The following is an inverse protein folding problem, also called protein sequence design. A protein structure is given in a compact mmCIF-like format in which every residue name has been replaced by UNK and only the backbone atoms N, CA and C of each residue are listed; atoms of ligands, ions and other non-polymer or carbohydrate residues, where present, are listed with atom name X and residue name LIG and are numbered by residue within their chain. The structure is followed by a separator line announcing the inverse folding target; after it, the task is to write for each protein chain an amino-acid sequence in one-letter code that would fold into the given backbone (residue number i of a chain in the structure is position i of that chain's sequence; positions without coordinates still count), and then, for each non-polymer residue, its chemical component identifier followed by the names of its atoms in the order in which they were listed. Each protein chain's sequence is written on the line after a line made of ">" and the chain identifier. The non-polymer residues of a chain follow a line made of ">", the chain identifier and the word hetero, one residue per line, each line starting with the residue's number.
data_IF_360879202537
#
_entry.id   IF_360879202537
#
_cell.length_a   1.000
_cell.length_b   1.000
_cell.length_c   1.000
_cell.angle_alpha   90.00
_cell.angle_beta   90.00
_cell.angle_gamma   90.00
#
_symmetry.space_group_name_H-M   'P 1'
#
loop_
_entity.id
_entity.type
_entity.pdbx_description
1 polymer ?
#
# COMPACT_ATOMS: atom_id res chain seq x y z
N UNK A 1 10.46 24.46 -15.38
CA UNK A 1 9.47 24.84 -14.54
C UNK A 1 8.49 23.75 -14.12
N UNK A 2 8.48 23.08 -13.18
CA UNK A 2 7.21 21.73 -13.70
C UNK A 2 6.24 22.30 -12.95
N UNK A 3 5.20 21.74 -13.25
CA UNK A 3 3.70 21.63 -12.78
C UNK A 3 3.08 20.47 -12.09
N UNK A 4 2.23 20.63 -11.37
CA UNK A 4 1.74 19.25 -10.63
C UNK A 4 0.24 19.46 -10.52
N UNK A 5 -0.13 17.95 -11.55
CA UNK A 5 -1.76 17.63 -11.05
C UNK A 5 -2.04 17.31 -9.84
N UNK A 6 -2.83 18.32 -9.19
CA UNK A 6 -3.67 18.40 -8.22
C UNK A 6 -4.87 17.90 -8.17
N UNK A 7 -5.10 17.28 -7.48
CA UNK A 7 -6.50 16.28 -6.74
C UNK A 7 -6.55 17.18 -5.83
N UNK A 8 -7.53 17.77 -6.13
CA UNK A 8 -8.60 19.05 -4.97
C UNK A 8 -9.27 17.72 -4.23
N UNK A 9 -9.34 17.83 -2.36
CA UNK A 9 -10.10 17.25 -1.37
C UNK A 9 -11.34 17.81 -1.85
N UNK A 10 -12.26 16.52 -1.75
CA UNK A 10 -13.52 16.59 -2.20
C UNK A 10 -14.00 16.51 -3.63
N UNK A 11 -13.18 16.80 -4.42
CA UNK A 11 -13.74 16.89 -6.04
C UNK A 11 -13.12 15.61 -6.95
N UNK A 12 -13.77 15.33 -8.04
CA UNK A 12 -13.57 14.50 -8.63
C UNK A 12 -11.93 14.24 -9.46
N UNK A 13 -11.32 13.19 -9.76
CA UNK A 13 -10.41 13.26 -10.48
C UNK A 13 -10.52 14.37 -11.68
N UNK A 14 -11.71 14.24 -12.36
CA UNK A 14 -12.25 15.25 -13.35
C UNK A 14 -11.68 16.75 -13.27
N UNK A 15 -11.59 16.69 -11.89
CA UNK A 15 -11.74 18.24 -11.61
C UNK A 15 -10.20 18.89 -11.02
N UNK A 16 -9.25 17.68 -11.71
CA UNK A 16 -8.00 17.51 -11.51
C UNK A 16 -7.26 19.07 -12.19
N UNK A 17 -6.21 19.58 -11.79
CA UNK A 17 -5.64 21.05 -12.39
C UNK A 17 -4.63 21.02 -12.32
N UNK A 18 -3.79 21.52 -13.23
CA UNK A 18 -2.37 21.84 -13.19
C UNK A 18 -1.72 23.19 -13.11
N UNK A 19 -1.48 22.73 -11.89
CA UNK A 19 -0.60 23.87 -10.73
C UNK A 19 0.57 23.87 -10.84
N UNK A 20 1.27 25.62 -10.32
CA UNK A 20 3.35 25.67 -10.48
C UNK A 20 2.45 25.41 -8.82
N UNK A 21 4.05 24.90 -8.73
CA UNK A 21 4.70 24.90 -7.27
C UNK A 21 4.56 25.94 -6.24
N UNK A 22 4.18 26.69 -6.47
CA UNK A 22 4.09 28.35 -6.11
C UNK A 22 2.56 28.72 -5.26
N UNK A 23 1.87 27.34 -6.54
CA UNK A 23 0.03 28.11 -6.02
C UNK A 23 -0.22 27.15 -5.27
N UNK A 24 0.41 26.01 -4.93
CA UNK A 24 0.20 24.58 -4.01
C UNK A 24 0.18 25.20 -3.21
N UNK A 25 -0.45 25.92 -1.70
CA UNK A 25 -0.22 25.77 -0.17
C UNK A 25 0.38 25.01 0.57
N UNK A 26 0.22 23.87 0.53
CA UNK A 26 0.41 22.87 1.25
C UNK A 26 2.10 21.95 0.73
N UNK A 27 2.77 22.63 1.70
CA UNK A 27 4.31 22.07 0.41
C UNK A 27 4.65 20.79 1.43
N UNK A 28 4.57 20.35 2.76
CA UNK A 28 4.29 19.04 3.15
C UNK A 28 3.49 17.92 2.03
N UNK A 29 2.42 18.19 1.77
CA UNK A 29 1.98 16.86 -0.03
C UNK A 29 2.58 17.62 -0.81
N UNK A 30 3.44 18.44 -1.40
CA UNK A 30 4.90 18.53 -2.31
C UNK A 30 5.42 18.07 -1.79
N UNK A 31 6.24 17.48 -0.66
CA UNK A 31 7.18 16.95 -0.24
C UNK A 31 7.13 15.05 -0.34
N UNK A 32 6.08 14.92 0.36
CA UNK A 32 5.56 13.92 0.48
C UNK A 32 5.20 13.26 -1.32
N UNK A 33 4.43 13.85 -2.33
CA UNK A 33 4.87 13.37 -3.64
C UNK A 33 6.00 13.46 -4.59
N UNK A 34 7.22 14.40 -4.13
CA UNK A 34 8.52 14.45 -4.37
C UNK A 34 9.05 13.23 -4.29
N UNK A 35 8.85 12.57 -3.04
CA UNK A 35 8.99 11.22 -1.95
C UNK A 35 8.85 9.72 -2.63
N UNK A 36 7.78 10.11 -3.10
CA UNK A 36 7.09 9.23 -3.69
C UNK A 36 7.75 9.10 -5.64
N UNK A 37 8.42 9.68 -5.85
CA UNK A 37 8.63 9.85 -7.22
C UNK A 37 10.11 9.25 -7.16
N UNK A 38 10.60 8.73 -6.13
CA UNK A 38 11.85 8.50 -5.78
C UNK A 38 11.00 6.73 -5.67
N UNK A 39 11.89 5.78 -6.53
CA UNK A 39 11.36 4.43 -6.80
C UNK A 39 11.92 3.42 -5.86
N UNK A 40 11.72 3.09 -4.24
CA UNK A 40 12.56 2.10 -3.92
C UNK A 40 13.39 1.10 -4.27
N UNK A 41 14.68 0.90 -4.26
CA UNK A 41 15.10 0.06 -4.77
C UNK A 41 14.37 -1.69 -4.62
N UNK A 42 13.80 -2.04 -3.96
CA UNK A 42 13.14 -2.41 -3.68
C UNK A 42 12.09 -3.33 -4.84
N UNK A 43 11.50 -2.09 -4.98
CA UNK A 43 10.44 -2.08 -6.19
C UNK A 43 11.39 -2.73 -7.65
N UNK A 44 12.12 -2.16 -7.53
CA UNK A 44 13.34 -2.58 -9.10
C UNK A 44 14.00 -4.34 -8.83
N UNK A 45 13.73 -4.80 -7.62
CA UNK A 45 14.39 -6.20 -7.50
C UNK A 45 13.45 -7.07 -8.40
N UNK A 46 14.25 -7.93 -9.10
CA UNK A 46 13.66 -9.13 -10.32
C UNK A 46 12.13 -10.37 -9.09
N UNK A 47 11.62 -10.06 -10.20
CA UNK A 47 10.09 -11.26 -9.58
C UNK A 47 10.79 -12.27 -9.60
N UNK A 48 10.66 -12.71 -7.86
CA UNK A 48 10.94 -14.23 -7.68
C UNK A 48 9.66 -15.42 -8.19
N UNK A 49 9.65 -16.26 -8.43
CA UNK A 49 8.41 -17.48 -8.39
C UNK A 49 7.83 -17.74 -7.72
N UNK A 50 6.62 -18.14 -7.72
CA UNK A 50 6.00 -19.22 -6.42
C UNK A 50 6.72 -20.42 -5.88
N UNK A 51 7.48 -20.84 -6.17
CA UNK A 51 8.17 -22.06 -5.77
C UNK A 51 9.70 -21.41 -4.89
N UNK A 52 10.18 -19.92 -5.43
CA UNK A 52 10.85 -19.74 -4.90
C UNK A 52 10.45 -19.11 -3.48
N UNK A 53 9.65 -18.37 -3.98
CA UNK A 53 9.19 -17.66 -2.46
C UNK A 53 8.95 -19.09 -1.74
N UNK A 54 8.33 -20.10 -1.84
CA UNK A 54 7.99 -21.01 -0.89
C UNK A 54 8.91 -21.89 -0.18
N UNK A 55 10.14 -21.85 -0.20
CA UNK A 55 11.64 -22.70 -0.58
C UNK A 55 12.34 -21.95 0.33
N UNK A 56 11.99 -20.65 0.48
CA UNK A 56 12.78 -19.21 1.30
C UNK A 56 11.93 -19.13 2.22
N UNK A 57 10.71 -19.27 2.42
CA UNK A 57 10.05 -19.22 3.72
C UNK A 57 9.71 -20.48 5.29
N UNK A 58 10.14 -21.35 4.66
CA UNK A 58 11.20 -22.62 5.05
C UNK A 58 12.12 -21.90 5.99
N UNK A 59 12.45 -21.41 5.75
CA UNK A 59 13.79 -20.99 6.06
C UNK A 59 14.40 -19.50 7.01
N UNK A 60 13.07 -19.07 6.60
CA UNK A 60 13.05 -17.60 7.56
C UNK A 60 12.01 -17.25 9.04
N UNK A 61 12.22 -18.23 10.12
CA UNK A 61 11.47 -18.17 11.13
C UNK A 61 12.75 -17.02 11.73
N UNK A 62 12.08 -15.87 11.79
CA UNK A 62 12.90 -14.34 12.01
C UNK A 62 12.31 -14.14 13.29
N UNK A 63 12.84 -14.38 14.68
CA UNK A 63 12.24 -13.85 15.88
C UNK A 63 12.27 -12.28 15.94
N UNK A 64 10.81 -11.63 15.86
CA UNK A 64 10.64 -10.67 15.78
C UNK A 64 10.57 -10.12 17.60
N UNK A 65 11.61 -9.42 17.47
CA UNK A 65 11.36 -8.17 18.72
C UNK A 65 10.00 -7.40 18.76
N UNK A 66 9.75 -7.42 19.73
CA UNK A 66 8.34 -6.30 19.83
C UNK A 66 8.43 -4.70 19.79
N UNK A 67 8.39 -4.32 18.79
CA UNK A 67 8.93 -3.34 18.22
C UNK A 67 7.73 -2.20 17.97
N UNK A 68 7.51 -1.22 17.81
CA UNK A 68 6.94 0.02 17.54
C UNK A 68 6.48 0.18 15.90
N UNK A 69 5.12 -0.22 15.84
CA UNK A 69 4.46 0.12 14.49
C UNK A 69 5.06 1.72 14.17
N UNK A 70 5.84 2.05 13.36
CA UNK A 70 6.12 3.59 13.46
C UNK A 70 5.45 4.07 12.24
N UNK A 71 4.49 5.29 12.60
CA UNK A 71 4.19 6.00 12.01
C UNK A 71 5.34 6.53 11.59
N UNK A 72 5.17 7.59 10.34
CA UNK A 72 6.04 8.15 9.90
C UNK A 72 6.81 9.37 11.63
N UNK A 73 7.98 9.34 10.45
CA UNK A 73 9.04 10.87 11.09
C UNK A 73 8.40 11.64 11.73
N UNK A 74 8.09 11.95 13.56
CA UNK A 74 7.45 13.37 13.87
C UNK A 74 6.30 13.12 14.78
N UNK A 75 5.73 11.88 14.49
CA UNK A 75 4.80 11.35 15.26
C UNK A 75 4.48 10.47 16.52
N UNK A 76 4.16 10.55 17.27
CA UNK A 76 3.92 9.72 18.41
C UNK A 76 4.27 8.27 17.87
N UNK A 77 4.81 7.42 18.48
CA UNK A 77 5.07 6.23 17.92
C UNK A 77 3.66 5.09 18.73
N UNK A 78 2.67 4.86 17.62
CA UNK A 78 1.35 4.07 17.84
C UNK A 78 1.74 2.35 18.69
N UNK A 79 1.30 2.10 19.42
CA UNK A 79 1.58 0.80 19.91
C UNK A 79 0.34 0.10 19.71
N UNK A 80 0.55 -1.20 19.61
CA UNK A 80 -0.18 -2.49 19.42
C UNK A 80 -0.82 -2.50 20.96
N UNK A 81 -1.92 -3.17 21.50
CA UNK A 81 -2.15 -3.23 22.71
C UNK A 81 -1.65 -4.73 22.89
N UNK A 82 -1.84 -5.65 23.70
CA UNK A 82 -1.23 -6.97 24.38
C UNK A 82 -1.69 -7.98 23.31
N UNK A 83 -3.16 -8.14 23.61
CA UNK A 83 -4.05 -8.88 22.52
C UNK A 83 -4.23 -8.42 21.25
N UNK A 84 -4.12 -7.47 20.58
CA UNK A 84 -3.81 -6.84 19.28
C UNK A 84 -2.40 -7.41 18.58
N UNK A 85 -1.16 -7.28 19.42
CA UNK A 85 0.09 -8.04 19.12
C UNK A 85 -0.19 -9.73 18.95
N UNK A 86 -1.15 -10.08 19.55
CA UNK A 86 -1.02 -11.40 20.24
C UNK A 86 -1.73 -11.82 18.28
N UNK A 87 -2.87 -10.93 17.90
CA UNK A 87 -3.21 -11.18 16.75
C UNK A 87 -2.60 -11.21 15.37
N UNK A 88 -1.85 -9.81 15.56
CA UNK A 88 -0.84 -9.54 14.67
C UNK A 88 0.30 -10.71 14.52
N UNK A 89 0.31 -11.30 15.64
CA UNK A 89 1.29 -12.49 15.52
C UNK A 89 0.39 -13.53 14.53
N UNK A 90 -0.35 -14.63 14.97
CA UNK A 90 -1.25 -14.89 14.48
C UNK A 90 -1.61 -14.83 12.98
N UNK A 91 -1.85 -13.94 11.78
CA UNK A 91 -1.84 -13.43 10.96
C UNK A 91 -0.69 -13.42 10.35
N UNK A 92 0.61 -12.49 10.64
CA UNK A 92 1.73 -12.57 10.20
C UNK A 92 2.18 -14.12 10.48
N UNK A 93 1.80 -15.32 10.59
CA UNK A 93 2.42 -16.41 10.74
C UNK A 93 1.66 -17.25 9.92
N UNK A 94 0.06 -17.38 9.76
CA UNK A 94 -0.72 -17.84 8.51
C UNK A 94 -0.30 -17.27 7.22
N UNK A 95 0.18 -15.87 7.76
CA UNK A 95 0.71 -15.20 5.72
C UNK A 95 2.13 -15.97 5.86
N UNK A 96 3.27 -16.22 6.36
CA UNK A 96 4.31 -16.59 6.34
C UNK A 96 4.02 -18.43 5.60
N UNK A 97 3.33 -19.15 6.32
CA UNK A 97 2.54 -20.36 5.63
C UNK A 97 1.72 -20.38 4.44
N UNK A 98 1.08 -19.09 3.66
CA UNK A 98 0.33 -19.47 2.47
C UNK A 98 -1.13 -20.05 3.01
N UNK A 99 -1.28 -19.77 4.31
CA UNK A 99 -2.87 -19.56 5.22
C UNK A 99 -3.90 -18.29 4.81
N UNK A 100 -5.34 -18.73 4.26
CA UNK A 100 -5.89 -17.83 4.18
C UNK A 100 -6.49 -17.52 6.00
N UNK A 101 -6.86 -16.57 6.35
CA UNK A 101 -7.42 -15.94 8.07
C UNK A 101 -8.44 -15.58 7.79
N UNK A 102 -9.10 -15.85 9.00
CA UNK A 102 -10.63 -15.07 9.09
C UNK A 102 -10.08 -14.59 10.43
N UNK A 103 -10.10 -12.72 10.80
CA UNK A 103 -10.17 -12.57 11.70
C UNK A 103 -11.36 -11.92 12.93
N UNK A 104 -12.30 -12.71 13.44
CA UNK A 104 -13.30 -12.98 13.96
C UNK A 104 -13.54 -12.53 15.34
N UNK A 105 -12.54 -11.76 15.27
CA UNK A 105 -12.62 -10.72 17.22
C UNK A 105 -13.44 -9.61 17.24
N UNK A 106 -14.45 -9.29 18.55
CA UNK A 106 -15.36 -9.05 18.76
C UNK A 106 -15.49 -7.09 18.00
N UNK A 107 -16.48 -6.64 18.03
CA UNK A 107 -16.19 -5.20 17.45
C UNK A 107 -15.59 -4.63 18.56
N UNK A 108 -15.26 -3.36 17.82
CA UNK A 108 -14.13 -2.82 18.61
C UNK A 108 -12.97 -3.20 19.36
N UNK A 109 -12.48 -4.37 19.16
CA UNK A 109 -10.69 -4.89 19.33
C UNK A 109 -9.92 -4.18 18.91
N UNK A 110 -10.25 -3.62 17.23
CA UNK A 110 -8.73 -3.00 16.89
C UNK A 110 -8.06 -3.89 15.33
N UNK A 111 -9.48 -4.79 15.10
CA UNK A 111 -9.07 -5.88 13.72
C UNK A 111 -8.41 -4.83 12.53
N UNK A 112 -8.93 -3.64 12.55
CA UNK A 112 -8.45 -2.79 11.09
C UNK A 112 -6.71 -2.84 11.89
N UNK A 113 -6.60 -2.23 13.05
CA UNK A 113 -5.09 -1.91 13.00
C UNK A 113 -4.38 -3.32 13.11
N UNK A 114 -4.93 -4.76 13.40
CA UNK A 114 -3.89 -5.79 13.57
C UNK A 114 -3.93 -6.24 11.89
N UNK A 115 -4.67 -6.01 10.98
CA UNK A 115 -4.80 -6.04 9.57
C UNK A 115 -3.49 -5.10 8.91
N UNK A 116 -3.78 -3.87 9.61
CA UNK A 116 -2.96 -2.72 9.14
C UNK A 116 -1.52 -2.81 9.14
N UNK A 117 -1.17 -3.31 10.53
CA UNK A 117 0.33 -3.72 11.16
C UNK A 117 0.56 -5.11 10.46
N UNK A 118 -0.21 -5.79 9.74
CA UNK A 118 0.52 -7.16 8.99
C UNK A 118 0.98 -6.13 7.51
N UNK A 119 -0.25 -5.45 7.00
CA UNK A 119 0.09 -4.40 5.86
C UNK A 119 1.71 -4.18 5.62
N UNK A 120 1.60 -3.22 6.69
CA UNK A 120 3.54 -2.62 6.86
C UNK A 120 4.14 -3.51 7.35
N UNK A 121 3.59 -4.60 7.78
CA UNK A 121 5.10 -5.76 7.74
C UNK A 121 5.31 -6.51 6.68
N UNK A 122 4.37 -6.71 5.95
CA UNK A 122 4.52 -7.53 4.73
C UNK A 122 5.51 -6.55 3.88
N UNK A 123 4.95 -4.75 3.92
CA UNK A 123 5.75 -4.08 2.84
C UNK A 123 7.21 -3.78 3.69
N UNK A 124 7.32 -3.74 4.66
CA UNK A 124 8.47 -2.92 4.92
C UNK A 124 9.48 -4.39 5.24
N UNK A 125 9.25 -5.32 5.58
CA UNK A 125 10.02 -6.41 5.16
C UNK A 125 10.92 -6.98 4.30
N UNK A 126 10.15 -5.81 2.98
CA UNK A 126 10.94 -5.95 1.78
C UNK A 126 12.52 -5.06 2.27
N UNK A 127 12.13 -3.77 2.90
CA UNK A 127 13.66 -2.76 2.95
C UNK A 127 14.37 -3.44 4.28
N UNK A 128 14.39 -4.05 4.55
CA UNK A 128 15.11 -5.31 5.73
C UNK A 128 15.56 -6.26 5.27
N UNK A 129 14.22 -7.40 4.75
CA UNK A 129 15.09 -8.53 4.32
C UNK A 129 15.80 -8.40 2.84
N UNK A 130 16.01 -7.63 2.37
CA UNK A 130 17.14 -7.26 0.90
C UNK A 130 18.61 -7.67 1.81
N UNK A 131 18.81 -6.89 2.76
CA UNK A 131 19.77 -7.44 3.83
C UNK A 131 20.04 -8.87 3.83
N UNK A 132 18.86 -9.21 4.54
CA UNK A 132 18.67 -10.80 5.39
C UNK A 132 17.75 -11.67 4.16
N UNK A 133 17.97 -12.06 3.46
CA UNK A 133 17.77 -13.51 2.52
C UNK A 133 16.40 -13.96 3.18
N UNK A 134 15.17 -13.09 2.87
CA UNK A 134 13.48 -13.71 3.19
C UNK A 134 12.75 -13.50 2.03
N UNK A 135 12.41 -14.57 2.10
CA UNK A 135 11.52 -15.56 1.15
C UNK A 135 10.20 -15.58 0.28
N UNK A 136 9.43 -14.63 0.98
CA UNK A 136 8.01 -13.98 0.55
C UNK A 136 8.06 -12.62 -0.50
N UNK A 137 8.09 -12.79 -1.41
CA UNK A 137 7.87 -11.14 -2.28
C UNK A 137 6.87 -11.34 -3.03
N UNK A 138 5.99 -10.96 -2.81
CA UNK A 138 5.35 -9.95 -3.87
C UNK A 138 5.48 -8.51 -3.19
N UNK A 139 5.99 -8.52 -4.77
CA UNK A 139 6.17 -6.94 -5.03
C UNK A 139 4.64 -6.32 -5.71
N UNK A 140 3.72 -6.54 -5.30
CA UNK A 140 2.11 -6.62 -5.88
C UNK A 140 1.84 -5.66 -4.59
N UNK A 141 0.97 -5.08 -5.22
CA UNK A 141 0.19 -4.07 -4.54
C UNK A 141 -0.99 -4.83 -3.54
N UNK A 142 -1.31 -4.57 -2.23
CA UNK A 142 -2.21 -4.56 -1.32
C UNK A 142 -3.48 -4.71 -1.53
N UNK A 143 -4.54 -5.30 -1.70
CA UNK A 143 -6.03 -5.12 -2.48
C UNK A 143 -6.84 -5.23 -1.19
N UNK A 144 -7.47 -4.16 -1.12
CA UNK A 144 -8.46 -3.95 0.34
C UNK A 144 -9.22 -4.03 -0.37
N UNK A 145 -10.31 -4.73 0.00
CA UNK A 145 -12.10 -4.34 -1.06
C UNK A 145 -12.72 -4.03 0.50
N UNK A 146 -14.12 -3.27 0.83
CA UNK A 146 -14.45 -2.99 1.77
C UNK A 146 -16.10 -1.95 1.17
N UNK A 147 -16.98 -2.02 1.94
CA UNK A 147 -18.18 -1.52 1.83
C UNK A 147 -17.70 0.30 1.51
N UNK A 148 -18.06 1.37 0.82
CA UNK A 148 -17.72 2.19 0.32
C UNK A 148 -17.92 3.17 1.26
N UNK A 149 -19.11 3.03 2.47
CA UNK A 149 -19.01 3.99 3.27
C UNK A 149 -17.80 3.73 4.28
N UNK A 150 -17.09 2.56 4.10
CA UNK A 150 -15.73 2.26 4.95
C UNK A 150 -14.17 2.89 4.24
N UNK A 151 -14.33 2.97 2.88
CA UNK A 151 -12.98 3.23 1.96
C UNK A 151 -12.63 4.47 2.74
N UNK A 152 -12.88 5.89 3.12
CA UNK A 152 -12.72 6.87 3.45
C UNK A 152 -11.85 6.18 5.03
N UNK A 153 -12.52 5.51 5.99
CA UNK A 153 -12.03 5.06 7.06
C UNK A 153 -10.70 4.33 7.27
N UNK A 154 -10.65 3.21 6.26
CA UNK A 154 -9.27 2.76 5.91
C UNK A 154 -8.35 3.83 5.63
N UNK A 155 -8.43 4.25 4.75
CA UNK A 155 -7.28 5.16 4.05
C UNK A 155 -6.86 5.88 5.09
N UNK A 156 -7.35 6.74 5.94
CA UNK A 156 -7.18 7.62 7.25
C UNK A 156 -6.21 6.60 8.11
N UNK A 157 -7.26 5.42 8.38
CA UNK A 157 -6.07 4.73 9.25
C UNK A 157 -4.86 4.22 9.07
N UNK A 158 -4.83 3.57 7.35
CA UNK A 158 -3.56 3.36 6.84
C UNK A 158 -2.64 4.20 6.91
N UNK A 159 -2.81 5.41 6.31
CA UNK A 159 -1.73 6.39 6.63
C UNK A 159 -1.47 7.31 8.00
N UNK A 160 -2.20 7.03 9.45
CA UNK A 160 -2.12 7.41 10.46
C UNK A 160 -1.19 6.46 11.59
N UNK A 161 -0.88 5.16 11.03
CA UNK A 161 -0.63 4.57 11.58
C UNK A 161 0.58 3.94 10.58
N UNK A 162 0.84 4.08 9.29
CA UNK A 162 1.67 3.75 8.39
C UNK A 162 2.84 4.58 8.05
N UNK A 163 3.63 4.63 6.50
CA UNK A 163 4.26 5.02 5.52
C UNK A 163 4.00 5.06 4.14
N UNK A 164 2.87 3.84 4.36
CA UNK A 164 2.12 3.04 2.92
C UNK A 164 1.65 4.32 2.14
N UNK A 165 1.86 4.36 0.30
CA UNK A 165 0.89 5.03 -0.16
C UNK A 165 -0.10 4.30 -0.39
N UNK A 166 -0.99 4.61 0.02
CA UNK A 166 -2.36 4.19 -0.48
C UNK A 166 -3.19 5.16 -1.62
N UNK A 167 -3.99 4.43 -2.92
CA UNK A 167 -4.32 4.80 -3.41
C UNK A 167 -6.05 4.31 -3.17
N UNK A 168 -7.00 5.07 -3.40
CA UNK A 168 -8.79 4.78 -3.38
C UNK A 168 -9.19 4.51 -4.87
N UNK A 169 -9.47 3.57 -5.39
CA UNK A 169 -9.82 3.34 -6.44
C UNK A 169 -11.31 3.05 -6.70
N UNK A 170 -11.47 4.56 -6.39
CA UNK A 170 -13.34 4.88 -6.31
C UNK A 170 -13.50 6.33 -6.76
N UNK A 171 -14.84 6.48 -7.27
CA UNK A 171 -14.99 7.58 -7.43
C UNK A 171 -16.57 8.05 -7.79
N UNK A 172 -17.29 8.96 -6.94
CA UNK A 172 -18.36 9.45 -6.96
C UNK A 172 -19.31 9.58 -7.92
N UNK A 173 -18.64 10.49 -8.84
CA UNK A 173 -19.10 11.32 -10.01
C UNK A 173 -18.49 10.58 -10.92
N UNK A 174 -17.61 9.67 -11.32
CA UNK A 174 -16.74 9.27 -12.39
C UNK A 174 -17.15 8.34 -13.28
N UNK A 175 -17.60 7.44 -12.60
CA UNK A 175 -17.55 6.27 -13.35
C UNK A 175 -16.14 5.61 -13.69
N UNK A 176 -16.84 4.91 -14.66
CA UNK A 176 -15.07 4.08 -15.62
C UNK A 176 -14.17 4.96 -16.31
N UNK A 177 -14.76 6.26 -16.92
CA UNK A 177 -13.53 7.33 -17.11
C UNK A 177 -12.80 7.68 -16.25
N UNK A 178 -12.81 8.04 -14.80
CA UNK A 178 -12.12 8.55 -13.80
C UNK A 178 -11.19 7.02 -13.20
N UNK A 179 -11.44 6.25 -13.22
CA UNK A 179 -10.81 4.92 -12.57
C UNK A 179 -9.74 4.97 -13.78
N UNK A 180 -9.90 5.07 -14.93
CA UNK A 180 -9.13 5.17 -16.20
C UNK A 180 -8.00 6.89 -15.77
N UNK A 181 -8.21 7.50 -15.17
CA UNK A 181 -7.35 8.63 -15.01
C UNK A 181 -6.50 8.17 -13.81
N UNK A 182 -6.83 7.46 -12.71
CA UNK A 182 -6.47 7.10 -11.72
C UNK A 182 -5.41 6.02 -12.47
N UNK A 183 -5.78 5.12 -13.10
CA UNK A 183 -4.95 4.09 -13.31
C UNK A 183 -3.68 5.17 -14.80
N UNK A 184 -4.14 5.74 -15.14
CA UNK A 184 -2.90 6.62 -16.00
C UNK A 184 -2.45 7.69 -15.24
N UNK A 185 -2.54 8.23 -13.90
CA UNK A 185 -1.36 9.13 -13.21
C UNK A 185 -1.33 7.98 -11.64
N UNK A 186 -1.97 7.40 -11.37
CA UNK A 186 -1.45 6.83 -10.02
C UNK A 186 -1.06 5.33 -9.69
N UNK A 187 -1.07 4.73 -10.72
CA UNK A 187 -1.00 3.01 -11.32
C UNK A 187 0.93 2.99 -11.33
N UNK A 188 1.05 3.35 -12.31
CA UNK A 188 3.04 2.96 -12.80
C UNK A 188 3.65 3.77 -12.81
N UNK A 189 5.00 3.47 -11.98
CA UNK A 189 5.86 4.72 -12.59
C UNK A 189 6.20 4.85 -14.19
N UNK A 190 6.59 6.23 -14.50
CA UNK A 190 6.40 6.63 -16.04
C UNK A 190 7.69 5.99 -16.77
N UNK A 191 7.69 5.76 -18.05
CA UNK A 191 8.74 5.24 -18.76
C UNK A 191 10.14 6.06 -18.87
N UNK A 192 10.88 5.54 -18.46
CA UNK A 192 12.26 6.49 -18.39
C UNK A 192 12.66 6.93 -17.16
N UNK A 193 11.72 6.61 -15.89
CA UNK A 193 11.89 6.73 -14.32
C UNK A 193 12.40 4.70 -13.69
N UNK A 194 11.79 4.05 -14.85
CA UNK A 194 12.06 2.58 -14.48
C UNK A 194 13.62 2.58 -15.18
N UNK A 195 14.33 1.44 -14.83
CA UNK A 195 16.03 0.78 -15.42
C UNK A 195 15.40 0.40 -16.51
N UNK A 196 15.80 -0.01 -17.95
CA UNK A 196 15.11 -0.93 -18.67
C UNK A 196 16.03 -2.41 -18.46
N UNK A 197 16.52 -2.25 -17.34
CA UNK A 197 17.13 -3.95 -16.91
C UNK A 197 15.77 -4.46 -15.92
N UNK A 198 14.82 -3.77 -15.66
CA UNK A 198 13.49 -4.24 -15.14
C UNK A 198 12.65 -4.59 -15.87
N UNK A 199 12.18 -6.09 -15.71
CA UNK A 199 11.07 -6.50 -17.06
C UNK A 199 9.80 -7.01 -16.82
N UNK A 200 9.58 -5.60 -15.58
CA UNK A 200 8.07 -5.93 -15.14
C UNK A 200 7.77 -4.47 -14.97
N UNK A 201 6.73 -4.33 -14.60
CA UNK A 201 5.44 -3.23 -14.46
C UNK A 201 5.66 -2.49 -12.80
N UNK A 202 6.37 -1.45 -12.66
CA UNK A 202 6.31 -0.54 -10.99
C UNK A 202 5.54 0.10 -10.81
N UNK A 203 4.77 -0.72 -9.88
CA UNK A 203 3.87 0.33 -9.12
C UNK A 203 4.15 1.45 -8.20
N UNK A 204 3.26 2.66 -8.31
CA UNK A 204 3.17 3.45 -7.24
C UNK A 204 3.04 3.10 -5.94
N UNK A 205 1.95 2.78 -5.74
CA UNK A 205 0.96 2.41 -4.93
C UNK A 205 1.84 1.02 -3.85
N UNK A 206 1.10 1.09 -2.89
CA UNK A 206 1.56 -0.09 -1.92
C UNK A 206 -0.09 -0.81 -1.34
N UNK A 207 -0.81 0.52 -1.25
CA UNK A 207 -2.38 -0.03 -0.85
C UNK A 207 -3.29 0.50 -2.18
N UNK A 208 -4.01 -0.91 -2.72
CA UNK A 208 -5.09 -0.43 -3.54
C UNK A 208 -6.33 -0.14 -2.25
N UNK A 209 -7.49 0.90 -2.27
CA UNK A 209 -8.65 0.70 -1.45
C UNK A 209 -10.11 0.54 -3.00
N UNK A 210 -10.36 -0.43 -2.55
CA UNK A 210 -11.81 -0.53 -3.40
C UNK A 210 -12.86 -0.71 -3.01
N UNK A 211 -14.27 -1.14 -3.83
CA UNK A 211 -15.43 -1.55 -3.36
C UNK A 211 -15.98 -3.03 -3.78
N UNK A 212 -16.69 -3.54 -3.56
CA UNK A 212 -16.91 -4.64 -4.19
C UNK A 212 -17.85 -4.84 -5.69
N UNK A 213 -18.03 -4.06 -6.11
CA UNK A 213 -19.27 -3.73 -7.10
C UNK A 213 -17.44 -2.94 -8.45
N UNK A 214 -16.91 -2.01 -7.76
CA UNK A 214 -15.88 -2.09 -8.50
C UNK A 214 -14.60 -3.17 -9.00
N UNK A 215 -14.85 -4.00 -7.91
CA UNK A 215 -14.20 -5.38 -8.32
C UNK A 215 -14.24 -6.10 -9.25
N UNK A 216 -15.78 -6.39 -9.26
CA UNK A 216 -16.33 -6.58 -10.20
C UNK A 216 -16.20 -6.56 -11.63
N UNK A 217 -16.34 -4.97 -11.44
CA UNK A 217 -16.84 -4.24 -13.10
C UNK A 217 -14.89 -4.58 -13.67
N UNK A 218 -14.25 -4.24 -12.94
CA UNK A 218 -12.87 -3.60 -13.51
C UNK A 218 -11.88 -5.18 -12.90
N UNK A 219 -12.57 -6.23 -13.53
CA UNK A 219 -11.59 -7.54 -12.92
C UNK A 219 -10.34 -7.92 -13.50
N UNK A 220 -10.15 -7.18 -14.85
CA UNK A 220 -9.09 -7.42 -15.81
C UNK A 220 -8.08 -6.14 -15.23
N UNK A 221 -8.39 -5.28 -14.64
CA UNK A 221 -7.40 -3.94 -14.41
C UNK A 221 -6.64 -4.26 -12.80
N UNK A 222 -7.49 -5.14 -11.91
CA UNK A 222 -7.52 -5.09 -10.75
C UNK A 222 -6.50 -7.05 -10.71
N UNK A 223 -6.66 -7.81 -11.69
CA UNK A 223 -6.14 -9.26 -11.62
C UNK A 223 -5.69 -9.55 -12.94
N UNK A 224 -4.32 -8.54 -13.19
CA UNK A 224 -3.43 -8.92 -14.46
C UNK A 224 -2.68 -9.85 -14.79
#
# INVERSE_FOLDING_TARGET
>A
MGRYLVKWVDLSYKDCTWEKKEVIADKEMIAAYERRQHIPEWKLAPLKSKAERVALGEKSMLKFKEGKVSASEGAEAKTLRPYQWEGFRWLKNNYNEGKNSILADEMGLGKTIQVISLMEHVVHKWTWAWRVRCSMQTQQPILVIAPLSTLGFWRREIESWTSLNVIMYHDNEGGKEVRRLIEKYEWYYGNGQVPESVDHEVFKFDVLLTTYEITIADVDALMP
#
